data_IF_784620498734
#
_entry.id   IF_784620498734
#
_cell.length_a   1.000
_cell.length_b   1.000
_cell.length_c   1.000
_cell.angle_alpha   90.00
_cell.angle_beta   90.00
_cell.angle_gamma   90.00
#
_symmetry.space_group_name_H-M   'P 1'
#
loop_
_entity.id
_entity.type
_entity.pdbx_description
1 polymer ?
#
# COMPACT_ATOMS: atom_id res chain seq x y z
N UNK A 1 -12.80 4.05 -18.08
CA UNK A 1 -13.97 3.52 -19.56
C UNK A 1 -13.68 2.36 -18.59
N UNK A 2 -15.19 1.12 -18.95
CA UNK A 2 -15.74 -0.17 -18.10
C UNK A 2 -14.67 -1.65 -18.32
N UNK A 3 -13.82 -1.30 -19.61
CA UNK A 3 -13.33 -2.39 -20.11
C UNK A 3 -11.37 -2.47 -19.21
N UNK A 4 -11.33 -1.43 -19.06
CA UNK A 4 -9.99 -0.79 -18.49
C UNK A 4 -10.34 -1.38 -17.10
N UNK A 5 -11.59 -1.05 -16.34
CA UNK A 5 -11.52 -1.22 -15.01
C UNK A 5 -11.96 -2.46 -14.95
N UNK A 6 -12.47 -3.53 -15.96
CA UNK A 6 -13.20 -5.16 -16.30
C UNK A 6 -11.73 -5.46 -16.12
N UNK A 7 -10.65 -5.29 -16.84
CA UNK A 7 -9.49 -6.08 -17.17
C UNK A 7 -7.96 -5.85 -15.93
N UNK A 8 -8.63 -4.41 -15.24
CA UNK A 8 -7.84 -4.83 -14.19
C UNK A 8 -8.47 -5.68 -13.11
N UNK A 9 -9.55 -5.74 -13.00
CA UNK A 9 -10.10 -6.73 -11.97
C UNK A 9 -9.97 -7.66 -12.24
N UNK A 10 -10.19 -8.59 -13.23
CA UNK A 10 -9.94 -9.65 -13.79
C UNK A 10 -8.24 -10.40 -13.60
N UNK A 11 -7.69 -9.37 -13.41
CA UNK A 11 -5.93 -9.58 -13.22
C UNK A 11 -5.88 -9.24 -11.77
N UNK A 12 -6.22 -8.90 -11.10
CA UNK A 12 -5.92 -8.33 -9.42
C UNK A 12 -6.56 -8.61 -8.85
N UNK A 13 -7.86 -9.12 -9.30
CA UNK A 13 -9.26 -9.28 -8.14
C UNK A 13 -10.09 -10.42 -8.95
N UNK A 14 -9.29 -11.46 -9.42
CA UNK A 14 -10.12 -12.59 -9.49
C UNK A 14 -11.64 -13.32 -9.24
N UNK A 15 -11.05 -13.12 -8.00
CA UNK A 15 -12.77 -13.21 -7.11
C UNK A 15 -14.03 -12.36 -7.05
N UNK A 16 -13.63 -10.82 -7.62
CA UNK A 16 -14.67 -9.62 -8.01
C UNK A 16 -15.38 -10.25 -9.00
N UNK A 17 -16.81 -10.39 -9.15
CA UNK A 17 -17.87 -10.30 -10.21
C UNK A 17 -18.13 -9.83 -10.53
N UNK A 18 -18.40 -8.79 -12.17
CA UNK A 18 -18.62 -7.40 -12.87
C UNK A 18 -19.65 -7.66 -13.73
N UNK A 19 -20.89 -6.59 -13.16
CA UNK A 19 -21.67 -6.89 -14.26
C UNK A 19 -21.68 -5.48 -14.72
N UNK A 20 -22.61 -5.02 -16.13
CA UNK A 20 -22.81 -3.65 -17.07
C UNK A 20 -24.08 -3.10 -16.48
N UNK A 21 -24.32 -1.94 -16.01
CA UNK A 21 -25.69 -1.15 -16.45
C UNK A 21 -25.52 -0.95 -17.59
N UNK A 22 -26.18 -1.28 -18.38
CA UNK A 22 -26.73 -0.69 -19.86
C UNK A 22 -27.33 0.79 -19.99
N UNK A 23 -28.28 0.95 -19.30
CA UNK A 23 -28.97 2.53 -19.74
C UNK A 23 -28.83 3.56 -18.55
N UNK A 24 -27.80 3.78 -17.48
CA UNK A 24 -27.61 3.90 -16.19
C UNK A 24 -28.57 5.30 -16.20
N UNK A 25 -29.63 4.17 -15.71
CA UNK A 25 -30.75 4.97 -15.07
C UNK A 25 -31.16 5.51 -13.57
N UNK A 26 -30.07 5.82 -12.96
CA UNK A 26 -29.24 5.59 -11.64
C UNK A 26 -28.95 4.61 -10.37
N UNK A 27 -28.92 5.14 -9.38
CA UNK A 27 -27.97 3.95 -9.05
C UNK A 27 -28.76 3.39 -8.19
N UNK A 28 -30.33 3.41 -7.87
CA UNK A 28 -31.07 2.18 -7.75
C UNK A 28 -31.32 1.12 -8.68
N UNK A 29 -30.89 1.64 -10.15
CA UNK A 29 -31.07 0.61 -11.39
C UNK A 29 -29.49 -0.07 -11.78
N UNK A 30 -28.29 0.66 -10.67
CA UNK A 30 -27.75 -0.31 -10.97
C UNK A 30 -26.88 -1.55 -9.99
N UNK A 31 -28.05 -1.16 -8.48
CA UNK A 31 -28.26 -2.41 -7.71
C UNK A 31 -29.34 -3.75 -8.57
N UNK A 32 -30.40 -3.14 -9.14
CA UNK A 32 -31.28 -4.24 -9.68
C UNK A 32 -30.42 -4.66 -10.91
N UNK A 33 -29.61 -4.14 -11.69
CA UNK A 33 -28.65 -4.67 -12.70
C UNK A 33 -27.68 -5.95 -11.74
N UNK A 34 -27.75 -6.25 -10.64
CA UNK A 34 -27.13 -6.86 -10.17
C UNK A 34 -27.63 -7.99 -9.95
N UNK A 35 -29.00 -8.15 -9.36
CA UNK A 35 -29.84 -9.31 -9.34
C UNK A 35 -30.48 -9.54 -10.35
N UNK A 36 -30.61 -9.10 -11.81
CA UNK A 36 -30.59 -9.81 -13.23
C UNK A 36 -29.12 -10.37 -13.64
N UNK A 37 -28.34 -10.56 -12.97
CA UNK A 37 -26.95 -11.13 -13.46
C UNK A 37 -26.59 -12.39 -12.76
N UNK A 38 -26.97 -11.59 -11.22
CA UNK A 38 -26.57 -12.99 -10.41
C UNK A 38 -27.66 -13.38 -9.27
N UNK A 39 -27.57 -14.75 -8.83
CA UNK A 39 -28.77 -15.18 -7.97
C UNK A 39 -27.92 -14.60 -6.73
N UNK A 40 -28.58 -13.45 -5.76
CA UNK A 40 -28.18 -13.14 -4.51
C UNK A 40 -29.22 -14.21 -3.22
N UNK A 41 -30.32 -15.06 -3.64
CA UNK A 41 -31.20 -15.55 -2.67
C UNK A 41 -30.27 -16.45 -1.38
N UNK A 42 -29.04 -16.79 -1.44
CA UNK A 42 -27.93 -17.55 -0.10
C UNK A 42 -27.59 -16.72 0.46
N UNK A 43 -27.94 -15.16 0.11
CA UNK A 43 -27.56 -14.27 1.11
C UNK A 43 -28.05 -13.40 2.33
N UNK A 44 -27.55 -13.51 3.08
CA UNK A 44 -29.06 -12.68 4.37
C UNK A 44 -28.68 -11.08 4.32
N UNK A 45 -27.53 -10.53 3.11
CA UNK A 45 -28.06 -9.09 3.63
C UNK A 45 -26.93 -8.73 1.77
N UNK A 46 -27.35 -7.20 1.72
CA UNK A 46 -26.75 -6.94 0.78
C UNK A 46 -25.92 -5.69 1.06
N UNK A 47 -24.98 -5.28 1.51
CA UNK A 47 -24.15 -3.97 1.21
C UNK A 47 -23.75 -3.27 -0.11
N UNK A 48 -24.39 -2.01 -0.44
CA UNK A 48 -23.77 -1.41 -1.35
C UNK A 48 -23.27 -0.10 -1.23
N UNK A 49 -21.88 0.37 -1.72
CA UNK A 49 -20.80 0.75 -1.43
C UNK A 49 -20.31 1.84 -2.85
N UNK A 50 -19.91 3.15 -2.79
CA UNK A 50 -19.56 3.46 -3.91
C UNK A 50 -18.39 3.05 -3.93
N UNK A 51 -17.95 3.33 -5.41
CA UNK A 51 -16.78 2.76 -5.98
C UNK A 51 -15.63 3.80 -5.45
N UNK A 52 -15.89 5.12 -5.76
CA UNK A 52 -15.01 6.78 -5.20
C UNK A 52 -15.04 7.08 -4.03
N UNK A 53 -15.33 5.68 -2.95
CA UNK A 53 -15.02 6.21 -1.51
C UNK A 53 -13.83 5.32 -0.53
N UNK A 54 -12.63 5.63 -1.24
CA UNK A 54 -11.27 4.80 -0.79
C UNK A 54 -10.97 4.91 0.90
N UNK A 55 -11.85 5.96 1.52
CA UNK A 55 -11.64 5.94 3.00
C UNK A 55 -12.46 5.13 3.70
N UNK A 56 -13.51 4.38 3.66
CA UNK A 56 -14.36 3.74 4.41
C UNK A 56 -13.77 3.07 5.07
N UNK A 57 -14.16 2.55 6.61
CA UNK A 57 -13.34 1.79 7.24
C UNK A 57 -14.08 0.60 7.87
N UNK A 58 -13.29 -0.54 8.03
CA UNK A 58 -13.90 -1.81 8.00
C UNK A 58 -15.02 -1.74 8.97
N UNK A 59 -15.16 -1.40 10.05
CA UNK A 59 -15.58 -0.90 11.28
C UNK A 59 -16.75 -0.59 11.43
N UNK A 60 -17.02 0.43 9.95
CA UNK A 60 -18.26 1.04 9.82
C UNK A 60 -18.92 0.61 9.26
N UNK A 61 -18.59 -0.55 8.20
CA UNK A 61 -19.07 -1.27 6.95
C UNK A 61 -19.74 -2.26 8.40
N UNK A 62 -19.00 -2.90 8.80
CA UNK A 62 -19.13 -4.45 10.11
C UNK A 62 -20.48 -3.30 10.75
N UNK A 63 -20.24 -2.35 11.53
CA UNK A 63 -21.63 -1.63 11.93
C UNK A 63 -22.81 -1.71 10.97
N UNK A 64 -22.91 -1.10 9.86
CA UNK A 64 -23.84 -1.13 9.29
C UNK A 64 -24.65 -2.32 8.82
N UNK A 65 -23.36 -3.70 8.17
CA UNK A 65 -24.21 -4.46 8.24
C UNK A 65 -24.90 -5.67 9.42
N UNK A 66 -23.93 -5.15 10.94
CA UNK A 66 -24.75 -6.02 11.51
C UNK A 66 -25.97 -5.51 12.30
N UNK A 67 -26.02 -3.75 11.71
CA UNK A 67 -27.46 -3.32 11.44
C UNK A 67 -28.65 -3.91 11.05
N UNK A 68 -27.89 -3.96 9.98
CA UNK A 68 -28.85 -4.67 8.47
C UNK A 68 -29.11 -5.79 8.86
N UNK A 69 -28.69 -6.38 9.55
CA UNK A 69 -29.22 -7.90 10.07
C UNK A 69 -30.94 -7.92 11.20
N UNK A 70 -30.99 -6.88 11.82
CA UNK A 70 -31.82 -6.21 12.45
C UNK A 70 -33.15 -5.40 11.75
N UNK A 71 -33.11 -4.58 10.81
CA UNK A 71 -33.74 -3.75 9.77
C UNK A 71 -33.43 -4.04 8.76
N UNK A 72 -34.16 -3.73 8.04
CA UNK A 72 -34.67 -4.03 6.36
C UNK A 72 -33.61 -3.06 5.57
N UNK A 73 -33.31 -1.29 6.33
CA UNK A 73 -32.42 -0.62 5.66
C UNK A 73 -31.44 -0.46 6.76
N UNK A 74 -30.22 -0.42 6.70
CA UNK A 74 -29.37 0.67 7.58
C UNK A 74 -28.81 1.47 6.30
N UNK A 75 -29.09 2.64 6.24
CA UNK A 75 -27.83 3.49 5.63
C UNK A 75 -26.80 4.68 6.80
N UNK A 76 -25.47 5.11 5.97
CA UNK A 76 -24.77 5.51 6.48
C UNK A 76 -24.93 7.20 6.88
N UNK A 77 -25.06 7.36 7.65
CA UNK A 77 -24.98 9.19 7.81
C UNK A 77 -23.78 9.39 8.02
N UNK A 78 -23.54 10.69 7.83
CA UNK A 78 -22.62 11.84 8.25
C UNK A 78 -23.04 13.25 9.34
N UNK A 79 -22.36 13.78 10.51
CA UNK A 79 -22.96 14.95 10.37
C UNK A 79 -21.57 16.14 9.19
N UNK A 80 -22.08 17.05 8.62
CA UNK A 80 -21.51 17.32 7.47
C UNK A 80 -20.78 19.22 8.49
N UNK A 81 -19.53 19.82 8.28
CA UNK A 81 -19.30 20.83 8.61
C UNK A 81 -20.00 21.80 7.27
N UNK A 82 -19.94 21.35 5.91
CA UNK A 82 -21.18 22.49 5.17
C UNK A 82 -21.93 21.19 4.39
N UNK A 83 -23.19 21.13 4.52
CA UNK A 83 -24.02 19.76 4.20
C UNK A 83 -24.65 20.17 2.43
N UNK A 84 -23.88 20.99 2.21
CA UNK A 84 -24.34 21.48 0.60
C UNK A 84 -23.85 20.35 -0.32
N UNK A 85 -24.31 19.94 -1.44
CA UNK A 85 -24.00 19.00 -2.44
C UNK A 85 -24.73 17.28 -1.68
N UNK A 86 -25.08 17.27 -0.71
CA UNK A 86 -25.15 16.20 -0.07
C UNK A 86 -26.82 16.00 0.43
N UNK A 87 -27.44 14.57 0.22
CA UNK A 87 -28.77 14.51 0.75
C UNK A 87 -29.10 14.79 2.31
N UNK A 88 -30.27 15.39 2.27
CA UNK A 88 -30.21 15.37 4.37
C UNK A 88 -31.04 14.59 5.05
N UNK A 89 -30.79 14.17 5.60
CA UNK A 89 -31.10 13.14 6.60
C UNK A 89 -32.90 13.73 7.35
N UNK A 90 -33.71 13.25 7.16
CA UNK A 90 -35.24 13.46 7.74
C UNK A 90 -35.39 12.59 8.59
N UNK A 91 -35.52 13.11 10.10
CA UNK A 91 -36.17 11.90 11.04
C UNK A 91 -37.37 12.78 11.08
N UNK A 92 -38.48 11.62 11.68
CA UNK A 92 -39.33 11.85 12.37
C UNK A 92 -39.71 10.96 13.38
N UNK A 93 -40.00 11.92 14.84
CA UNK A 93 -40.12 10.88 15.87
C UNK A 93 -38.84 9.91 16.07
N UNK A 94 -37.79 10.84 16.10
CA UNK A 94 -36.15 10.18 16.15
C UNK A 94 -35.97 8.94 14.99
N UNK A 95 -36.69 8.62 14.27
CA UNK A 95 -36.83 7.49 12.98
C UNK A 95 -36.17 8.15 11.59
N UNK A 96 -35.00 7.42 11.27
CA UNK A 96 -35.05 7.49 10.18
C UNK A 96 -36.24 7.50 9.14
N UNK A 97 -36.92 8.75 8.52
CA UNK A 97 -38.01 8.88 7.28
C UNK A 97 -37.96 9.20 5.89
N UNK A 98 -36.86 9.85 5.57
CA UNK A 98 -36.80 10.40 3.86
C UNK A 98 -35.24 10.78 4.12
N UNK A 99 -34.77 10.75 2.57
CA UNK A 99 -33.53 11.69 2.19
C UNK A 99 -33.92 12.39 1.43
N UNK A 100 -33.72 13.81 1.28
CA UNK A 100 -33.81 14.85 0.62
C UNK A 100 -33.04 15.27 0.03
N UNK A 101 -32.77 15.14 -1.42
CA UNK A 101 -31.15 15.12 -2.32
C UNK A 101 -31.39 17.07 -2.23
N UNK A 102 -30.26 17.50 -2.63
CA UNK A 102 -29.63 18.56 -2.40
C UNK A 102 -30.49 19.53 -3.44
N UNK A 103 -30.82 19.08 -4.62
CA UNK A 103 -31.84 19.38 -5.65
C UNK A 103 -33.08 20.15 -4.91
N UNK A 104 -33.79 19.26 -4.22
CA UNK A 104 -34.83 19.35 -3.86
C UNK A 104 -35.35 20.07 -2.30
N UNK A 105 -33.78 20.64 -1.81
CA UNK A 105 -33.35 20.88 -0.71
C UNK A 105 -34.64 22.81 -0.48
N UNK A 106 -35.10 22.95 0.54
CA UNK A 106 -35.86 24.26 0.74
C UNK A 106 -35.42 24.72 1.89
N UNK A 107 -35.43 25.95 2.13
CA UNK A 107 -35.19 27.11 3.24
C UNK A 107 -34.98 26.21 4.42
N UNK A 108 -35.96 25.49 4.75
CA UNK A 108 -36.06 24.75 5.88
C UNK A 108 -35.32 23.67 6.41
N UNK A 109 -35.00 23.27 5.63
CA UNK A 109 -34.12 22.21 5.24
C UNK A 109 -32.53 22.09 5.19
N UNK A 110 -32.73 23.06 4.23
CA UNK A 110 -31.02 22.81 3.45
C UNK A 110 -29.95 22.97 4.41
N UNK A 111 -30.10 23.78 5.52
CA UNK A 111 -29.29 23.94 6.56
C UNK A 111 -29.25 22.27 7.52
N UNK A 112 -29.38 21.41 7.19
CA UNK A 112 -29.66 19.98 8.28
C UNK A 112 -28.16 19.32 7.89
N UNK A 113 -27.66 19.28 9.27
CA UNK A 113 -26.15 18.80 8.78
C UNK A 113 -26.29 17.38 9.18
N UNK A 114 -27.10 16.40 9.19
CA UNK A 114 -27.33 15.54 9.06
C UNK A 114 -27.47 14.95 7.90
N UNK A 115 -26.68 13.77 7.18
CA UNK A 115 -26.33 14.10 5.55
C UNK A 115 -26.45 12.14 5.17
N UNK A 116 -26.74 11.98 4.27
CA UNK A 116 -26.22 10.76 3.45
C UNK A 116 -24.82 10.20 2.98
N UNK A 117 -24.48 9.30 3.64
CA UNK A 117 -22.69 9.29 3.20
C UNK A 117 -23.26 8.35 2.33
N UNK A 118 -24.09 7.95 1.37
CA UNK A 118 -24.53 7.02 0.21
C UNK A 118 -24.16 5.52 0.39
N UNK A 119 -23.52 5.24 1.39
CA UNK A 119 -23.17 3.37 2.10
C UNK A 119 -24.71 3.25 2.15
N UNK A 120 -25.41 1.85 1.85
CA UNK A 120 -26.52 1.42 2.64
C UNK A 120 -26.47 -0.17 2.61
N UNK A 121 -26.89 -0.85 3.47
CA UNK A 121 -26.54 -1.95 3.74
C UNK A 121 -28.42 -2.30 3.91
N UNK A 122 -28.87 -3.19 3.42
CA UNK A 122 -30.14 -4.08 2.94
C UNK A 122 -30.05 -5.54 3.74
N UNK A 123 -31.50 -6.00 4.47
CA UNK A 123 -31.63 -7.46 4.94
C UNK A 123 -32.12 -8.02 3.55
N UNK A 124 -31.67 -8.98 2.98
CA UNK A 124 -31.94 -9.42 1.75
C UNK A 124 -33.69 -10.09 1.49
N UNK A 125 -34.26 -9.95 1.93
CA UNK A 125 -35.64 -10.05 2.41
C UNK A 125 -36.45 -9.60 1.62
N UNK A 126 -37.24 -10.28 0.04
CA UNK A 126 -37.63 -9.23 -0.94
C UNK A 126 -37.10 -7.99 -1.47
N UNK A 127 -35.68 -7.77 -1.45
CA UNK A 127 -35.09 -6.69 -1.85
C UNK A 127 -35.14 -6.50 -3.28
N UNK A 128 -34.81 -7.35 -4.08
CA UNK A 128 -35.30 -7.54 -5.84
C UNK A 128 -36.58 -6.94 -5.78
N UNK A 129 -37.36 -7.42 -5.04
CA UNK A 129 -38.74 -6.88 -5.25
C UNK A 129 -39.06 -5.21 -4.69
N UNK A 130 -38.82 -5.11 -3.73
CA UNK A 130 -38.75 -4.05 -3.06
C UNK A 130 -37.74 -2.78 -4.41
N UNK A 131 -36.75 -3.11 -4.97
CA UNK A 131 -35.88 -2.02 -5.73
C UNK A 131 -36.70 -2.17 -6.51
N UNK A 132 -38.03 -3.06 -7.28
CA UNK A 132 -38.69 -2.61 -8.02
C UNK A 132 -39.83 -1.73 -8.21
N UNK A 133 -40.27 -1.40 -6.52
CA UNK A 133 -41.08 -0.08 -6.09
C UNK A 133 -40.41 1.06 -6.96
N UNK A 134 -39.04 1.52 -6.64
CA UNK A 134 -38.43 2.58 -6.96
C UNK A 134 -39.20 2.97 -8.51
N UNK A 135 -39.31 4.46 -7.93
CA UNK A 135 -40.18 5.59 -8.99
C UNK A 135 -38.75 6.00 -9.64
N UNK A 136 -39.06 6.76 -10.92
CA UNK A 136 -37.83 7.27 -11.90
C UNK A 136 -38.84 8.85 -11.79
N UNK A 137 -39.49 9.87 -11.13
CA UNK A 137 -40.50 10.70 -11.30
C UNK A 137 -39.62 12.09 -11.21
N UNK A 138 -38.13 11.77 -10.59
CA UNK A 138 -37.44 13.08 -10.36
C UNK A 138 -36.98 14.10 -11.82
N UNK A 139 -36.58 14.84 -11.78
CA UNK A 139 -35.87 15.60 -12.40
C UNK A 139 -35.30 14.76 -14.04
N UNK A 140 -34.17 14.27 -13.60
CA UNK A 140 -33.09 13.72 -13.97
C UNK A 140 -34.14 11.81 -14.42
N UNK A 141 -35.00 11.64 -13.98
CA UNK A 141 -35.73 10.22 -14.38
C UNK A 141 -34.63 9.11 -14.02
N UNK A 142 -34.08 8.86 -13.14
CA UNK A 142 -33.33 8.31 -12.77
C UNK A 142 -34.01 7.36 -11.24
N UNK A 143 -34.03 6.29 -11.07
CA UNK A 143 -34.17 5.49 -9.85
C UNK A 143 -33.39 5.83 -8.90
N UNK A 144 -33.18 6.57 -7.73
CA UNK A 144 -32.37 6.81 -6.63
C UNK A 144 -31.90 5.97 -6.07
N UNK A 145 -31.36 5.77 -5.05
CA UNK A 145 -31.27 4.51 -4.15
C UNK A 145 -31.58 4.66 -2.73
N UNK A 146 -31.80 6.15 -2.77
CA UNK A 146 -31.68 6.63 -1.78
C UNK A 146 -33.63 6.90 -1.41
N UNK A 147 -34.23 7.10 -2.30
CA UNK A 147 -35.62 6.30 -2.66
C UNK A 147 -35.87 5.60 -1.33
N UNK A 148 -34.86 4.43 -1.61
CA UNK A 148 -35.37 2.89 -0.67
C UNK A 148 -35.59 3.26 0.48
N UNK A 149 -35.30 4.54 0.84
CA UNK A 149 -36.08 4.74 2.54
C UNK A 149 -37.76 4.83 2.80
N UNK A 150 -37.84 5.38 1.57
CA UNK A 150 -39.16 5.98 2.03
C UNK A 150 -40.35 4.65 1.01
N UNK A 151 -39.53 3.86 0.39
CA UNK A 151 -40.33 2.60 -0.35
C UNK A 151 -40.22 1.68 0.89
N UNK A 152 -39.41 1.63 2.11
CA UNK A 152 -39.62 0.29 2.79
C UNK A 152 -40.54 1.19 3.79
N UNK A 153 -40.43 2.06 4.64
CA UNK A 153 -40.89 3.01 5.26
C UNK A 153 -42.29 2.73 4.82
N UNK A 154 -42.98 3.13 3.52
CA UNK A 154 -44.17 2.81 3.13
C UNK A 154 -44.68 1.22 3.05
N UNK A 155 -43.83 -0.04 3.09
CA UNK A 155 -44.55 -1.41 3.04
C UNK A 155 -44.14 -1.43 4.48
N UNK A 156 -44.11 -0.87 5.50
CA UNK A 156 -44.12 -1.04 7.59
C UNK A 156 -42.51 -1.75 7.46
N UNK A 157 -41.51 -1.24 6.51
CA UNK A 157 -40.80 -2.27 7.24
C UNK A 157 -39.41 -1.27 7.80
N UNK A 158 -38.46 -1.60 8.62
CA UNK A 158 -37.60 -0.94 9.49
C UNK A 158 -36.61 -0.38 9.17
N UNK A 159 -36.17 1.17 8.85
CA UNK A 159 -34.78 1.98 8.58
C UNK A 159 -34.02 2.19 9.20
N UNK A 160 -33.00 2.26 9.59
CA UNK A 160 -32.25 2.63 10.67
C UNK A 160 -30.93 3.58 9.97
N UNK A 161 -30.23 3.93 10.85
CA UNK A 161 -28.91 4.44 10.42
C UNK A 161 -27.90 4.81 10.90
N UNK A 162 -26.08 4.40 10.89
CA UNK A 162 -25.23 4.08 11.22
C UNK A 162 -24.37 5.64 11.27
N UNK A 163 -24.15 6.13 12.33
CA UNK A 163 -23.27 7.32 12.37
C UNK A 163 -21.47 7.30 11.39
N UNK A 164 -20.93 7.83 10.89
CA UNK A 164 -19.27 7.88 10.45
C UNK A 164 -18.72 9.31 10.35
N UNK A 165 -17.22 8.98 10.45
CA UNK A 165 -16.78 10.68 9.97
C UNK A 165 -16.70 11.12 8.51
N UNK A 166 -16.82 12.30 8.63
CA UNK A 166 -17.50 12.99 6.67
C UNK A 166 -16.25 12.28 6.10
N UNK A 167 -14.82 12.44 6.50
CA UNK A 167 -13.83 11.92 5.72
C UNK A 167 -13.88 10.30 4.99
N UNK A 168 -14.86 9.53 5.92
CA UNK A 168 -14.76 8.31 5.66
C UNK A 168 -16.20 7.93 4.21
N UNK A 169 -16.37 9.24 3.53
CA UNK A 169 -17.55 8.58 2.37
C UNK A 169 -17.14 9.69 1.92
N UNK A 170 -15.29 10.60 1.68
CA UNK A 170 -15.03 11.43 0.67
C UNK A 170 -15.14 11.00 -0.33
N UNK A 171 -15.30 11.45 -1.52
CA UNK A 171 -15.55 10.94 -2.95
C UNK A 171 -14.36 11.20 -3.95
N UNK A 172 -14.06 10.52 -4.54
CA UNK A 172 -12.14 10.95 -5.25
C UNK A 172 -13.18 10.86 -6.20
N UNK A 173 -13.25 12.32 -7.34
CA UNK A 173 -13.64 12.54 -8.82
C UNK A 173 -12.44 13.46 -9.06
N UNK A 174 -11.75 13.67 -8.79
CA UNK A 174 -10.70 15.13 -9.15
C UNK A 174 -8.95 14.62 -8.80
N UNK A 175 -7.98 14.49 -9.47
CA UNK A 175 -6.67 14.19 -8.83
C UNK A 175 -6.29 15.20 -7.86
N UNK A 176 -6.89 15.91 -7.57
CA UNK A 176 -6.86 16.75 -6.21
C UNK A 176 -7.45 16.31 -4.86
N UNK A 177 -8.73 15.55 -5.35
CA UNK A 177 -9.53 14.87 -4.16
C UNK A 177 -9.13 13.42 -3.65
N UNK A 178 -8.23 12.63 -4.83
CA UNK A 178 -7.14 12.16 -4.64
C UNK A 178 -5.73 12.48 -3.46
N UNK A 179 -5.56 13.45 -3.90
CA UNK A 179 -4.26 14.12 -3.25
C UNK A 179 -5.11 14.24 -1.80
N UNK A 180 -6.21 14.50 -1.17
CA UNK A 180 -6.55 14.58 -0.10
C UNK A 180 -6.33 13.29 0.27
N UNK A 181 -7.52 12.30 -0.57
CA UNK A 181 -7.69 11.08 0.23
C UNK A 181 -6.68 10.02 0.93
N UNK A 182 -5.56 10.46 -0.23
CA UNK A 182 -4.25 9.92 -0.07
C UNK A 182 -3.23 10.28 1.31
N UNK A 183 -3.42 11.78 1.53
CA UNK A 183 -2.74 12.41 3.00
C UNK A 183 -3.80 12.09 4.17
N UNK A 184 -5.34 11.41 4.17
CA UNK A 184 -5.71 11.21 4.97
C UNK A 184 -5.05 9.89 5.51
N UNK A 185 -5.22 9.00 4.87
CA UNK A 185 -5.13 7.45 4.42
C UNK A 185 -3.53 7.49 4.52
N UNK A 186 -2.69 8.64 4.43
CA UNK A 186 -0.96 8.33 5.33
C UNK A 186 -1.12 8.97 6.52
N UNK A 187 -2.08 9.17 6.82
CA UNK A 187 -2.08 10.25 8.18
C UNK A 187 -2.74 8.92 9.70
N UNK A 188 -3.99 8.13 8.90
CA UNK A 188 -4.32 6.81 9.57
C UNK A 188 -3.51 6.08 9.58
N UNK A 189 -2.71 5.84 8.72
CA UNK A 189 -1.26 4.48 8.83
C UNK A 189 -0.74 4.86 9.60
N UNK A 190 -0.23 5.98 9.73
CA UNK A 190 0.98 6.46 10.68
C UNK A 190 0.55 7.01 12.26
N UNK A 191 -0.55 7.18 12.08
CA UNK A 191 -1.35 7.13 13.95
C UNK A 191 -1.23 5.76 14.35
N UNK A 192 -1.85 4.76 13.24
CA UNK A 192 -1.39 3.31 14.14
C UNK A 192 -0.57 3.04 13.86
N UNK A 193 1.04 3.09 13.42
CA UNK A 193 1.92 2.66 13.56
C UNK A 193 2.86 2.83 15.16
N UNK A 194 2.60 4.72 15.01
CA UNK A 194 2.63 5.32 16.25
C UNK A 194 1.97 4.86 17.28
N UNK A 195 0.83 4.43 17.53
CA UNK A 195 0.10 3.84 18.68
C UNK A 195 0.59 2.25 19.16
N UNK A 196 0.91 1.40 17.64
CA UNK A 196 1.37 -0.04 17.86
C UNK A 196 2.92 -0.11 18.53
N UNK A 197 3.92 1.40 18.97
CA UNK A 197 4.92 1.61 19.66
C UNK A 197 5.93 1.63 18.47
N UNK A 198 5.71 2.33 17.01
CA UNK A 198 6.75 2.75 16.17
C UNK A 198 6.74 4.12 16.64
N UNK A 199 8.38 4.62 16.42
CA UNK A 199 9.26 5.85 16.37
C UNK A 199 9.11 6.40 14.92
N UNK A 200 8.37 7.34 14.38
CA UNK A 200 8.18 7.90 13.19
C UNK A 200 9.00 9.59 13.53
N UNK A 201 10.00 9.98 13.53
CA UNK A 201 10.60 11.05 13.70
C UNK A 201 10.54 12.24 13.18
N UNK A 202 9.75 12.13 11.53
CA UNK A 202 9.21 13.57 11.13
C UNK A 202 7.87 12.63 10.36
N UNK A 203 6.85 12.27 10.82
CA UNK A 203 5.21 11.44 10.26
C UNK A 203 5.28 11.75 9.09
N UNK A 204 5.14 13.00 8.67
CA UNK A 204 4.60 13.53 7.50
C UNK A 204 5.46 13.17 6.35
N UNK A 205 6.72 13.14 6.69
CA UNK A 205 7.89 12.79 5.43
C UNK A 205 7.81 11.14 4.94
N UNK A 206 7.35 10.48 5.48
CA UNK A 206 7.15 8.88 5.48
C UNK A 206 5.63 8.43 4.90
N UNK A 207 6.50 7.47 3.93
CA UNK A 207 5.14 6.78 2.99
C UNK A 207 5.09 5.50 3.49
N UNK A 208 3.58 5.08 3.42
CA UNK A 208 3.36 3.72 3.58
C UNK A 208 2.81 3.18 2.45
N UNK A 209 2.44 1.87 2.13
CA UNK A 209 1.74 0.92 1.32
C UNK A 209 0.69 0.55 2.27
N UNK A 210 -0.55 0.14 2.11
CA UNK A 210 -1.53 -0.32 2.51
C UNK A 210 -1.49 -1.60 3.16
N UNK A 211 -0.70 -2.51 2.78
CA UNK A 211 -0.07 -3.83 2.90
C UNK A 211 1.33 -3.47 4.31
N UNK A 212 1.92 -2.98 4.34
CA UNK A 212 3.26 -2.43 5.15
C UNK A 212 2.64 -3.29 6.48
N UNK A 213 3.95 -3.60 6.91
CA UNK A 213 3.93 -4.54 8.02
C UNK A 213 5.05 -3.78 8.95
N UNK A 214 4.54 -3.52 10.54
CA UNK A 214 6.00 -2.58 11.42
C UNK A 214 5.54 -3.44 12.54
N UNK A 215 6.24 -4.01 13.52
CA UNK A 215 6.29 -4.59 14.85
C UNK A 215 6.60 -3.26 15.59
N UNK A 216 6.48 -3.83 16.71
CA UNK A 216 6.79 -2.58 18.18
C UNK A 216 8.84 -2.19 18.03
N UNK A 217 9.10 -0.93 18.61
CA UNK A 217 10.07 -0.68 19.08
C UNK A 217 10.76 -0.19 17.54
N UNK A 218 10.10 -0.09 16.32
CA UNK A 218 10.78 0.31 14.95
C UNK A 218 11.07 2.08 14.91
N UNK A 219 12.03 2.19 14.20
CA UNK A 219 12.99 3.35 14.54
C UNK A 219 12.63 4.30 12.69
N UNK A 220 11.84 4.84 13.02
CA UNK A 220 11.75 5.53 10.80
C UNK A 220 12.23 6.79 10.85
N UNK A 221 13.13 7.18 10.48
CA UNK A 221 13.66 8.65 10.02
C UNK A 221 12.85 8.96 8.73
N UNK A 222 12.94 10.53 9.01
CA UNK A 222 12.16 11.48 7.53
C UNK A 222 13.11 10.84 6.07
N UNK A 223 12.03 11.13 5.66
CA UNK A 223 11.72 10.88 3.87
C UNK A 223 12.00 9.43 3.54
N UNK A 224 11.48 8.55 4.32
CA UNK A 224 11.58 6.96 4.35
C UNK A 224 10.42 6.66 3.56
N UNK A 225 10.08 6.08 2.51
CA UNK A 225 9.30 5.64 1.43
C UNK A 225 8.98 4.36 1.30
N UNK A 226 8.20 3.45 2.14
CA UNK A 226 7.91 1.65 1.64
C UNK A 226 7.10 1.74 0.88
N UNK A 227 7.47 0.78 0.07
CA UNK A 227 6.63 0.03 -1.07
C UNK A 227 5.67 -0.53 -0.96
N UNK A 228 5.22 -1.76 -1.80
CA UNK A 228 4.38 -3.05 -1.54
C UNK A 228 5.10 -4.17 -0.71
N UNK A 229 4.60 -4.99 -0.21
CA UNK A 229 5.01 -6.16 0.83
C UNK A 229 6.46 -6.12 1.43
N UNK A 230 6.39 -4.69 2.64
CA UNK A 230 7.24 -4.91 3.35
C UNK A 230 6.72 -5.33 5.05
N UNK A 231 8.03 -5.88 5.68
CA UNK A 231 7.71 -6.55 6.98
C UNK A 231 8.70 -5.69 7.60
N UNK A 232 8.84 -4.95 8.98
CA UNK A 232 9.58 -4.70 9.59
C UNK A 232 9.68 -5.24 11.26
N UNK A 233 10.84 -6.15 11.30
CA UNK A 233 10.91 -6.52 12.78
C UNK A 233 11.19 -5.70 13.95
N UNK A 234 10.65 -6.12 15.12
CA UNK A 234 11.34 -5.27 16.20
C UNK A 234 12.84 -5.00 16.22
N UNK A 235 12.82 -3.78 16.81
CA UNK A 235 14.21 -3.26 16.65
C UNK A 235 14.92 -2.52 15.43
N UNK A 236 14.03 -2.50 14.41
CA UNK A 236 14.75 -2.20 12.80
C UNK A 236 14.53 -0.63 12.95
N UNK A 237 15.51 -0.34 12.37
CA UNK A 237 15.97 1.53 12.59
C UNK A 237 16.16 1.29 10.88
N UNK A 238 15.29 2.38 10.11
CA UNK A 238 15.34 3.04 8.94
C UNK A 238 15.72 4.50 9.33
N UNK A 239 16.86 4.47 7.93
CA UNK A 239 17.54 6.21 8.27
C UNK A 239 16.86 7.04 6.73
N UNK A 240 17.00 8.39 7.13
CA UNK A 240 16.61 9.04 6.05
C UNK A 240 16.65 8.45 4.87
N UNK A 241 15.56 9.21 3.52
CA UNK A 241 16.05 9.19 2.11
C UNK A 241 16.50 7.51 1.81
N UNK A 242 15.64 6.31 2.51
CA UNK A 242 15.48 4.86 2.12
C UNK A 242 14.34 4.90 1.47
N UNK A 243 15.08 3.69 0.44
CA UNK A 243 13.31 3.26 -0.56
C UNK A 243 13.41 1.73 -0.04
N UNK A 244 12.47 1.10 0.52
CA UNK A 244 12.14 0.03 0.26
C UNK A 244 10.74 -0.69 0.17
N UNK A 245 10.87 -1.50 -0.81
CA UNK A 245 10.32 -2.55 -1.17
C UNK A 245 10.20 -4.28 -1.45
N UNK A 246 9.40 -4.81 -1.30
CA UNK A 246 9.06 -6.13 -1.28
C UNK A 246 10.34 -6.46 -0.36
N UNK A 247 10.34 -6.62 1.14
CA UNK A 247 11.28 -7.03 1.87
C UNK A 247 11.20 -7.19 2.86
N UNK A 248 11.46 -7.99 3.93
CA UNK A 248 11.41 -8.41 5.01
C UNK A 248 13.03 -8.06 5.83
N UNK A 249 13.00 -7.40 7.08
CA UNK A 249 13.60 -6.81 7.57
C UNK A 249 13.74 -7.88 8.93
N UNK A 250 14.30 -7.93 9.19
CA UNK A 250 14.62 -9.12 10.93
C UNK A 250 15.36 -7.85 11.74
N UNK A 251 15.15 -8.63 12.95
CA UNK A 251 14.73 -7.83 14.28
C UNK A 251 16.81 -6.63 14.06
N UNK A 252 16.88 -5.65 14.68
CA UNK A 252 17.99 -4.79 15.08
C UNK A 252 18.46 -4.29 13.93
N UNK A 253 18.08 -4.73 12.71
CA UNK A 253 18.50 -4.16 11.46
C UNK A 253 19.06 -2.72 11.38
N UNK A 254 19.66 -2.47 10.94
CA UNK A 254 19.75 -0.92 10.32
C UNK A 254 19.51 -1.10 8.37
N UNK A 255 18.93 0.06 8.44
CA UNK A 255 18.97 0.56 6.80
C UNK A 255 19.13 1.70 6.49
N UNK A 256 19.71 2.10 5.83
CA UNK A 256 20.27 3.44 5.18
C UNK A 256 21.47 4.51 5.80
N UNK A 257 21.44 5.65 5.95
CA UNK A 257 20.68 6.17 4.84
C UNK A 257 20.69 5.77 3.40
N UNK A 258 19.86 6.65 2.61
CA UNK A 258 20.16 6.50 1.21
C UNK A 258 20.26 5.20 0.74
N UNK A 259 19.32 4.22 1.42
CA UNK A 259 19.55 2.57 0.64
C UNK A 259 18.40 2.60 -0.37
N UNK A 260 18.43 1.38 -1.38
CA UNK A 260 17.17 0.97 -1.81
C UNK A 260 17.09 -0.47 -1.63
N UNK A 261 16.02 -1.30 -1.34
CA UNK A 261 15.87 -2.32 -0.86
C UNK A 261 14.62 -2.68 -2.00
N UNK A 262 14.75 -4.08 -2.93
CA UNK A 262 13.87 -4.06 -3.92
C UNK A 262 14.11 -5.60 -4.06
N UNK A 263 12.62 -6.23 -4.79
CA UNK A 263 12.88 -7.61 -5.45
C UNK A 263 13.16 -8.80 -4.30
N UNK A 264 12.04 -9.11 -3.44
CA UNK A 264 12.31 -9.80 -2.46
C UNK A 264 14.05 -10.66 -1.93
N UNK A 265 13.53 -9.35 -0.63
CA UNK A 265 15.22 -8.99 -0.26
C UNK A 265 14.52 -9.34 1.36
N UNK A 266 15.32 -10.18 2.04
CA UNK A 266 15.57 -10.85 2.92
C UNK A 266 16.68 -10.30 3.61
N UNK A 267 16.66 -9.87 4.89
CA UNK A 267 17.78 -8.54 5.66
C UNK A 267 17.66 -9.49 7.13
N UNK A 268 18.92 -10.03 7.37
CA UNK A 268 18.74 -10.77 8.59
C UNK A 268 18.83 -9.86 9.64
N UNK A 269 18.99 -10.58 10.83
CA UNK A 269 19.07 -10.17 12.54
C UNK A 269 20.15 -9.05 11.90
N UNK A 270 20.63 -7.85 12.96
CA UNK A 270 21.74 -6.94 13.73
C UNK A 270 22.46 -6.79 11.95
N UNK A 271 22.17 -6.87 10.59
CA UNK A 271 22.86 -6.75 9.41
C UNK A 271 22.85 -5.08 9.73
N UNK A 272 23.66 -3.85 9.19
CA UNK A 272 23.90 -3.00 8.98
C UNK A 272 24.17 -2.43 7.26
N UNK A 273 23.21 -2.22 6.36
CA UNK A 273 23.06 -1.70 5.42
C UNK A 273 23.14 -0.27 5.27
N UNK A 274 23.89 0.35 5.06
CA UNK A 274 24.70 1.39 4.78
C UNK A 274 24.04 2.52 3.10
N UNK A 275 24.59 3.66 3.86
CA UNK A 275 24.56 4.75 2.78
C UNK A 275 25.23 4.38 1.19
N UNK A 276 24.15 4.37 0.23
CA UNK A 276 24.16 4.09 -1.03
C UNK A 276 24.24 3.06 -1.48
N UNK A 277 23.41 1.89 -0.76
CA UNK A 277 23.67 0.45 -1.13
C UNK A 277 22.76 0.20 -1.56
N UNK A 278 22.84 -0.64 -2.92
CA UNK A 278 21.45 -1.15 -3.59
C UNK A 278 21.28 -2.39 -3.38
N UNK A 279 20.33 -3.03 -2.68
CA UNK A 279 19.84 -4.76 -2.56
C UNK A 279 18.53 -5.23 -3.43
N UNK A 280 18.87 -6.36 -3.82
CA UNK A 280 17.81 -6.71 -5.19
C UNK A 280 18.27 -7.99 -5.46
N UNK A 281 16.65 -8.96 -4.82
CA UNK A 281 16.49 -10.00 -4.94
C UNK A 281 17.59 -11.53 -4.15
N UNK A 282 17.97 -10.58 -3.02
CA UNK A 282 18.68 -11.39 -2.32
C UNK A 282 18.84 -11.46 -0.65
N UNK A 283 18.95 -11.96 -0.03
CA UNK A 283 19.21 -12.85 1.11
C UNK A 283 20.55 -12.25 1.71
N UNK A 284 20.33 -11.90 3.04
CA UNK A 284 21.98 -11.20 3.72
C UNK A 284 21.19 -12.26 5.20
N UNK A 285 22.24 -12.60 5.39
CA UNK A 285 21.98 -13.35 6.59
C UNK A 285 22.64 -12.42 8.19
N UNK A 286 22.51 -13.09 9.36
CA UNK A 286 22.53 -12.27 10.47
C UNK A 286 23.98 -11.27 10.56
N UNK A 287 24.08 -10.55 10.89
CA UNK A 287 25.09 -9.89 11.69
C UNK A 287 26.10 -9.40 9.80
N UNK A 288 25.55 -9.63 8.83
CA UNK A 288 26.20 -8.74 7.72
C UNK A 288 26.13 -7.40 7.59
N UNK A 289 27.51 -7.30 7.07
CA UNK A 289 27.58 -5.51 7.16
C UNK A 289 27.77 -5.23 5.40
N UNK A 290 27.09 -4.31 5.15
CA UNK A 290 27.31 -3.07 3.67
C UNK A 290 27.10 -2.27 4.10
N UNK A 291 27.77 -1.67 4.48
CA UNK A 291 28.03 -0.04 4.80
C UNK A 291 27.81 0.69 3.92
N UNK A 292 28.26 0.89 2.58
CA UNK A 292 28.68 2.05 1.56
C UNK A 292 28.78 1.48 0.32
N UNK A 293 28.36 2.19 -0.88
CA UNK A 293 28.24 2.25 -2.23
C UNK A 293 28.49 1.34 -2.64
N UNK A 294 27.58 -0.24 -2.30
CA UNK A 294 27.70 -1.28 -3.01
C UNK A 294 25.66 -2.04 -3.54
N UNK A 295 26.46 -2.87 -4.98
CA UNK A 295 25.40 -3.46 -5.70
C UNK A 295 24.93 -4.85 -5.22
N UNK A 296 24.46 -5.25 -4.42
CA UNK A 296 23.89 -7.07 -3.93
C UNK A 296 22.74 -7.11 -4.85
N UNK A 297 22.57 -7.72 -5.92
CA UNK A 297 21.71 -8.20 -6.47
C UNK A 297 21.95 -10.18 -6.99
N UNK A 298 20.89 -10.69 -6.83
CA UNK A 298 20.45 -11.89 -7.08
C UNK A 298 21.63 -12.62 -6.17
N UNK A 299 21.79 -12.57 -5.08
CA UNK A 299 22.84 -12.81 -3.99
C UNK A 299 22.77 -13.62 -2.81
N UNK A 300 22.97 -14.30 -2.36
CA UNK A 300 23.23 -15.28 -0.78
C UNK A 300 24.37 -14.87 -0.05
N UNK A 301 24.49 -14.40 1.06
CA UNK A 301 25.70 -13.68 1.65
C UNK A 301 25.22 -14.06 3.09
N UNK A 302 26.03 -15.56 3.63
CA UNK A 302 26.09 -15.84 4.94
C UNK A 302 26.76 -15.07 6.16
N UNK A 303 26.32 -15.53 6.99
CA UNK A 303 26.27 -14.88 8.78
C UNK A 303 27.39 -14.26 8.70
N UNK A 304 28.08 -12.81 9.33
CA UNK A 304 28.93 -12.30 10.03
C UNK A 304 29.97 -12.00 8.61
N UNK A 305 29.49 -11.86 7.23
CA UNK A 305 30.14 -11.22 6.15
C UNK A 305 30.46 -9.85 6.28
N UNK A 306 31.28 -9.66 5.30
CA UNK A 306 31.45 -7.97 5.28
C UNK A 306 31.91 -8.07 4.03
N UNK A 307 31.05 -7.12 3.40
CA UNK A 307 30.82 -6.07 2.53
C UNK A 307 31.62 -4.79 2.35
N UNK A 308 33.05 -5.02 1.57
CA UNK A 308 33.29 -3.61 1.34
C UNK A 308 32.86 -2.68 0.22
N UNK A 309 33.42 -1.08 1.00
CA UNK A 309 32.73 -0.19 -0.44
C UNK A 309 33.01 -0.36 -1.75
N UNK A 310 32.26 0.06 -2.52
CA UNK A 310 32.21 -0.34 -4.05
C UNK A 310 32.19 -1.74 -4.81
N UNK A 311 31.84 -2.57 -4.19
CA UNK A 311 31.39 -4.20 -3.95
C UNK A 311 30.28 -4.12 -4.83
N UNK A 312 30.66 -4.90 -5.99
CA UNK A 312 29.56 -5.36 -7.02
C UNK A 312 29.39 -6.61 -7.40
N UNK A 313 27.86 -7.10 -7.43
CA UNK A 313 28.12 -8.50 -7.67
C UNK A 313 27.40 -8.47 -8.84
N UNK A 314 28.11 -8.71 -10.30
CA UNK A 314 27.96 -8.43 -11.67
C UNK A 314 27.21 -9.60 -11.95
N UNK A 315 25.67 -9.73 -11.72
CA UNK A 315 24.86 -10.46 -11.99
C UNK A 315 23.98 -10.79 -13.39
N UNK A 316 24.60 -9.59 -14.13
CA UNK A 316 23.98 -10.10 -15.53
C UNK A 316 25.00 -10.31 -16.21
N UNK A 317 24.66 -11.28 -17.02
CA UNK A 317 25.68 -11.08 -18.37
C UNK A 317 25.36 -10.59 -20.08
N UNK A 318 24.39 -9.94 -20.03
CA UNK A 318 23.65 -9.24 -21.00
C UNK A 318 22.59 -10.12 -21.47
N UNK A 319 22.26 -11.14 -20.76
CA UNK A 319 20.97 -12.04 -21.35
C UNK A 319 20.25 -13.00 -20.45
N UNK A 320 21.13 -13.35 -19.40
CA UNK A 320 20.75 -14.00 -17.88
C UNK A 320 21.10 -13.37 -16.79
N UNK A 321 20.33 -13.42 -15.70
CA UNK A 321 20.92 -13.14 -13.96
C UNK A 321 21.37 -14.10 -13.60
N UNK A 322 22.46 -14.47 -12.67
CA UNK A 322 23.22 -15.45 -12.64
C UNK A 322 23.30 -14.87 -10.77
N UNK A 323 23.58 -16.23 -9.86
CA UNK A 323 23.80 -15.39 -8.94
C UNK A 323 25.02 -16.06 -8.05
N UNK A 324 25.36 -14.71 -6.79
CA UNK A 324 26.70 -14.47 -6.23
C UNK A 324 26.53 -15.64 -4.86
N UNK A 325 27.13 -16.69 -4.33
CA UNK A 325 27.08 -16.63 -3.21
C UNK A 325 28.56 -16.20 -2.31
N UNK A 326 28.32 -16.14 -0.69
CA UNK A 326 29.41 -15.28 -0.29
C UNK A 326 29.36 -16.65 0.93
N UNK A 327 30.21 -17.17 1.75
CA UNK A 327 29.87 -17.91 2.68
C UNK A 327 30.68 -17.13 3.98
N UNK A 328 30.31 -17.94 5.42
CA UNK A 328 30.30 -17.20 6.12
C UNK A 328 31.15 -16.52 6.94
N UNK A 329 31.49 -15.20 8.19
CA UNK A 329 33.09 -14.61 7.85
C UNK A 329 33.62 -14.16 7.14
N UNK A 330 33.01 -13.77 5.89
CA UNK A 330 33.66 -13.41 4.76
C UNK A 330 34.19 -12.01 4.63
N UNK A 331 35.29 -11.62 4.27
CA UNK A 331 35.58 -10.23 4.23
C UNK A 331 36.37 -10.00 2.54
N UNK A 332 34.90 -9.17 1.94
CA UNK A 332 35.44 -8.44 0.51
C UNK A 332 35.80 -7.50 0.77
N UNK A 333 36.91 -7.19 0.47
CA UNK A 333 37.69 -5.74 -0.15
C UNK A 333 37.08 -4.48 -0.29
N UNK A 334 37.21 -3.53 -0.52
CA UNK A 334 36.54 -2.80 -1.70
C UNK A 334 36.99 -2.53 -2.61
N UNK A 335 35.93 -2.05 -3.46
CA UNK A 335 36.01 -1.79 -4.78
C UNK A 335 36.64 -3.53 -5.68
N UNK A 336 35.18 -4.29 -5.14
CA UNK A 336 35.71 -5.89 -5.54
C UNK A 336 34.33 -5.98 -6.78
N UNK A 337 34.86 -6.67 -7.74
CA UNK A 337 33.86 -7.01 -8.44
C UNK A 337 33.48 -8.48 -8.59
N UNK A 338 32.61 -8.93 -8.33
CA UNK A 338 32.57 -10.40 -8.31
C UNK A 338 31.16 -10.88 -9.26
N UNK A 339 32.09 -11.22 -10.73
CA UNK A 339 31.43 -11.98 -11.70
C UNK A 339 30.98 -13.55 -11.54
N UNK A 340 29.65 -12.89 -11.64
CA UNK A 340 28.40 -14.09 -11.55
C UNK A 340 27.97 -15.19 -12.49
N UNK A 341 28.15 -16.33 -12.79
CA UNK A 341 28.02 -17.14 -11.05
C UNK A 341 29.66 -17.37 -10.54
N UNK A 342 29.37 -16.78 -9.23
CA UNK A 342 30.46 -17.17 -8.10
C UNK A 342 30.44 -17.41 -7.38
N UNK A 343 31.27 -18.57 -6.30
CA UNK A 343 30.79 -18.61 -4.80
C UNK A 343 32.10 -18.14 -4.17
N UNK A 344 32.34 -17.69 -3.05
CA UNK A 344 33.36 -17.53 -2.24
C UNK A 344 33.16 -18.45 -0.53
N UNK A 345 33.61 -19.12 -0.51
CA UNK A 345 33.71 -19.97 0.92
C UNK A 345 33.68 -19.32 1.99
N UNK A 346 33.74 -19.99 3.16
CA UNK A 346 33.64 -19.30 4.06
C UNK A 346 35.07 -18.95 4.49
N UNK A 347 35.21 -17.48 5.42
CA UNK A 347 36.43 -17.82 6.06
C UNK A 347 36.97 -17.00 5.44
N UNK A 348 37.29 -16.78 3.94
CA UNK A 348 38.26 -16.64 3.05
C UNK A 348 37.90 -14.45 3.10
N UNK A 349 38.94 -14.25 2.30
CA UNK A 349 39.39 -12.88 2.29
C UNK A 349 39.53 -12.25 0.75
N UNK A 350 38.83 -11.54 0.03
CA UNK A 350 38.70 -10.79 -0.88
C UNK A 350 39.54 -9.55 -0.84
N UNK A 351 40.88 -9.13 -1.41
CA UNK A 351 42.00 -8.27 -1.62
C UNK A 351 40.85 -6.87 -2.37
N UNK A 352 41.03 -5.78 -1.51
CA UNK A 352 40.79 -4.59 -2.39
C UNK A 352 41.19 -4.28 -3.73
N UNK A 353 39.82 -3.82 -4.91
CA UNK A 353 40.27 -3.71 -5.80
C UNK A 353 40.35 -4.67 -7.13
N UNK A 354 39.88 -5.95 -6.65
CA UNK A 354 39.94 -7.51 -7.10
C UNK A 354 38.79 -7.60 -8.14
N UNK A 355 39.22 -8.23 -9.34
CA UNK A 355 37.76 -8.87 -9.84
C UNK A 355 38.11 -10.31 -10.07
N UNK A 356 36.73 -11.05 -9.16
CA UNK A 356 36.49 -12.16 -9.20
C UNK A 356 35.74 -13.39 -10.11
N UNK A 357 36.36 -13.70 -10.87
CA UNK A 357 35.20 -15.21 -12.14
C UNK A 357 35.69 -15.60 -11.86
N UNK A 358 36.34 -16.84 -10.50
CA UNK A 358 36.09 -18.11 -10.49
C UNK A 358 35.92 -17.92 -9.01
N UNK A 359 35.38 -19.48 -8.10
CA UNK A 359 34.84 -19.73 -7.11
C UNK A 359 36.17 -19.70 -6.42
N UNK A 360 36.09 -19.45 -4.68
CA UNK A 360 37.28 -18.97 -4.02
C UNK A 360 37.09 -20.12 -3.18
N UNK A 361 38.14 -20.79 -2.69
CA UNK A 361 38.04 -22.13 -2.10
C UNK A 361 37.97 -21.02 -0.40
N UNK A 362 37.53 -22.21 0.46
CA UNK A 362 37.27 -21.51 1.94
C UNK A 362 38.67 -21.04 2.72
N UNK A 363 38.22 -20.46 3.92
CA UNK A 363 39.93 -19.68 4.11
C UNK A 363 41.46 -18.93 4.00
N UNK A 364 40.91 -18.43 2.20
CA UNK A 364 41.66 -17.95 1.55
C UNK A 364 41.77 -16.86 1.37
N UNK A 365 42.94 -16.04 1.06
CA UNK A 365 43.46 -15.25 0.41
C UNK A 365 43.28 -14.69 -1.26
N UNK A 366 42.74 -14.25 -2.03
CA UNK A 366 42.56 -13.74 -3.10
C UNK A 366 42.45 -12.52 -3.58
N UNK A 367 43.66 -12.02 -4.51
CA UNK A 367 44.12 -11.14 -5.31
C UNK A 367 44.12 -11.25 -6.32
N UNK A 368 43.34 -10.63 -7.44
CA UNK A 368 43.63 -9.95 -8.32
C UNK A 368 44.04 -8.65 -9.39
N UNK A 369 44.84 -8.01 -8.52
CA UNK A 369 45.34 -6.23 -8.75
C UNK A 369 46.98 -6.73 -9.56
N UNK A 370 46.50 -5.61 -11.08
CA UNK A 370 47.96 -5.97 -11.58
C UNK A 370 48.76 -5.48 -10.48
N UNK A 371 50.60 -5.87 -11.13
CA UNK A 371 51.58 -5.27 -10.19
C UNK A 371 51.50 -3.65 -10.23
N UNK A 372 52.16 -3.06 -9.24
CA UNK A 372 52.46 -1.40 -9.22
C UNK A 372 53.15 -0.87 -10.47
N UNK A 373 53.06 -0.33 -11.18
CA UNK A 373 53.80 0.29 -12.20
C UNK A 373 54.25 1.84 -11.74
N UNK A 374 55.29 2.41 -11.52
CA UNK A 374 55.90 3.51 -11.27
C UNK A 374 56.58 4.75 -12.46
N UNK A 375 55.53 5.35 -12.81
CA UNK A 375 56.33 6.26 -14.12
C UNK A 375 56.69 7.44 -14.07
N UNK A 376 58.15 7.70 -12.99
CA UNK A 376 58.39 9.07 -12.59
C UNK A 376 58.40 10.28 -13.46
N UNK A 377 58.54 11.38 -13.42
CA UNK A 377 57.68 12.58 -13.93
C UNK A 377 56.71 12.47 -14.67
N UNK A 378 55.69 11.71 -15.14
CA UNK A 378 55.03 11.34 -15.63
C UNK A 378 53.98 12.95 -15.64
N UNK A 379 54.04 13.09 -14.91
CA UNK A 379 53.03 14.53 -14.70
C UNK A 379 53.86 15.95 -14.86
N UNK A 380 54.78 15.94 -14.76
CA UNK A 380 55.65 17.45 -15.52
C UNK A 380 55.59 17.40 -17.37
N UNK A 381 55.26 16.07 -18.30
CA UNK A 381 54.79 16.60 -19.52
C UNK A 381 53.64 17.11 -19.54
N UNK A 382 52.74 17.56 -18.69
CA UNK A 382 50.87 17.79 -18.73
C UNK A 382 51.19 19.15 -17.99
N UNK A 383 52.49 19.50 -16.79
CA UNK A 383 52.28 20.64 -16.31
C UNK A 383 52.60 21.98 -16.52
N UNK A 384 53.70 21.96 -17.71
CA UNK A 384 54.55 22.44 -18.59
C UNK A 384 55.77 22.71 -17.75
N UNK A 385 56.65 23.38 -18.32
CA UNK A 385 58.02 23.46 -17.73
C UNK A 385 57.87 25.21 -17.36
N UNK A 386 57.19 25.16 -15.92
CA UNK A 386 57.29 26.24 -15.63
C UNK A 386 58.46 26.94 -14.62
#
# INVERSE_FOLDING_TARGET
DSDDLKNYLNKNHPEVRTCVQEDQNGTGDAVKSVFNNYDLSDSDGVVVIFGDTPLLKLETIQKLSDSSLKNDLTIMVFEAENPKGYGRIILKDGKLHSIIEEIDTTDENKNIKLCNGGVMAFKNNDLEKLLGLLKNNNPKKEFVLSDMVEVINDQGGSSEYVQCEELEIFGVDTKIGLAKAEKEFQNRLRKKFMSEGVTLLDPESVFFQSDTVIEENVVIQNNVFFGKNVHLKSGVSVRSFSYVEEAIIHENATIGPFSRLRGNVSIGMDCKIGNFVEVKNSTLEKDVKASHLSYLGDSQIEENSNIGAGTITCNYDGVNKNKTRIGKNTFIGSNTSLVAPVEIGDDAHIGAGSVITKNVEKESLVLTRAPLKTVSNWAKKFLGNN
#
